data_IF_493654796526
#
_entry.id   IF_493654796526
#
_cell.length_a   1.000
_cell.length_b   1.000
_cell.length_c   1.000
_cell.angle_alpha   90.00
_cell.angle_beta   90.00
_cell.angle_gamma   90.00
#
_symmetry.space_group_name_H-M   'P 1'
#
loop_
_entity.id
_entity.type
_entity.pdbx_description
1 polymer ?
#
# COMPACT_ATOMS: atom_id res chain seq x y z
N UNK A 1 -14.81 2.02 11.72
CA UNK A 1 -14.40 0.48 12.61
C UNK A 1 -13.62 -0.21 12.28
N UNK A 2 -12.46 0.54 11.26
CA UNK A 2 -11.09 -0.77 11.18
C UNK A 2 -10.09 0.31 12.79
N UNK A 3 -9.49 -1.28 13.09
CA UNK A 3 -8.65 -1.29 13.94
C UNK A 3 -7.81 -1.97 13.90
N UNK A 4 -6.79 -1.73 14.58
CA UNK A 4 -5.04 -2.26 14.55
C UNK A 4 -4.63 -2.89 16.15
N UNK A 5 -5.50 -2.43 16.99
CA UNK A 5 -5.32 -2.71 18.49
C UNK A 5 -4.04 -2.56 18.68
N UNK A 6 -3.51 -1.21 18.27
CA UNK A 6 -2.27 -0.39 18.73
C UNK A 6 -1.93 0.86 19.25
N UNK A 7 -2.24 0.90 20.40
CA UNK A 7 -2.42 2.81 20.57
C UNK A 7 -1.06 3.39 19.86
N UNK A 8 -0.45 2.86 19.83
CA UNK A 8 1.19 3.78 19.28
C UNK A 8 0.66 3.91 17.76
N UNK A 9 -0.10 4.01 17.29
CA UNK A 9 -0.21 3.91 16.25
C UNK A 9 -1.66 5.42 16.22
N UNK A 10 -1.54 6.63 15.74
CA UNK A 10 -2.24 7.72 15.93
C UNK A 10 -3.52 7.76 15.64
N UNK A 11 -3.83 7.08 14.61
CA UNK A 11 -4.95 6.41 13.33
C UNK A 11 -5.96 5.66 14.68
N UNK A 12 -5.27 5.06 15.20
CA UNK A 12 -5.94 4.16 16.12
C UNK A 12 -6.61 4.89 17.16
N UNK A 13 -6.50 5.74 17.91
CA UNK A 13 -7.26 6.75 18.74
C UNK A 13 -8.05 7.90 18.06
N UNK A 14 -7.74 8.00 16.93
CA UNK A 14 -8.48 9.08 15.95
C UNK A 14 -9.39 8.62 15.56
N UNK A 15 -9.58 7.26 14.95
CA UNK A 15 -10.43 6.28 14.77
C UNK A 15 -11.66 5.91 15.57
N UNK A 16 -11.29 5.48 16.66
CA UNK A 16 -12.27 5.42 17.81
C UNK A 16 -13.34 6.79 18.19
N UNK A 17 -12.25 7.81 18.36
CA UNK A 17 -12.81 9.21 18.40
C UNK A 17 -14.18 9.47 17.60
N UNK A 18 -13.66 9.22 16.08
CA UNK A 18 -14.99 9.84 15.41
C UNK A 18 -15.59 8.73 14.80
N UNK A 19 -15.48 7.51 15.00
CA UNK A 19 -16.60 6.45 15.14
C UNK A 19 -17.68 6.58 16.29
N UNK A 20 -16.86 7.27 17.57
CA UNK A 20 -18.15 6.81 18.64
C UNK A 20 -19.17 8.72 18.44
N UNK A 21 -18.42 9.44 18.33
CA UNK A 21 -19.05 10.35 17.91
C UNK A 21 -19.89 10.64 16.41
N UNK A 22 -19.59 9.78 15.59
CA UNK A 22 -20.08 9.63 14.36
C UNK A 22 -22.11 9.30 14.47
N UNK A 23 -22.89 10.49 13.94
CA UNK A 23 -24.44 9.52 14.04
C UNK A 23 -24.44 8.26 13.06
N UNK A 24 -23.98 7.93 12.21
CA UNK A 24 -23.98 7.29 11.09
C UNK A 24 -22.50 6.29 10.90
N UNK A 25 -21.93 5.33 11.35
CA UNK A 25 -20.81 4.68 10.63
C UNK A 25 -21.09 3.70 9.51
N UNK A 26 -20.28 4.05 8.27
CA UNK A 26 -20.41 3.07 7.16
C UNK A 26 -18.94 2.24 7.25
N UNK A 27 -19.07 1.30 7.89
CA UNK A 27 -17.78 0.49 7.71
C UNK A 27 -17.46 -0.18 6.31
N UNK A 28 -16.18 -0.84 6.32
CA UNK A 28 -15.88 -1.87 5.11
C UNK A 28 -16.30 -3.03 4.99
N UNK A 29 -15.77 -3.31 5.82
CA UNK A 29 -16.14 -4.84 6.02
C UNK A 29 -17.01 -5.46 6.87
N UNK A 30 -16.50 -6.75 7.39
CA UNK A 30 -17.90 -7.37 8.21
C UNK A 30 -17.14 -7.05 9.45
N UNK A 31 -15.70 -7.35 9.38
CA UNK A 31 -14.92 -7.48 10.93
C UNK A 31 -15.01 -5.77 11.35
N UNK A 32 -15.20 -4.77 10.61
CA UNK A 32 -14.65 -3.22 10.57
C UNK A 32 -16.12 -3.04 11.51
N UNK A 33 -17.48 -3.65 11.31
CA UNK A 33 -18.70 -3.36 11.57
C UNK A 33 -19.19 -4.54 12.91
N UNK A 34 -18.42 -5.48 13.12
CA UNK A 34 -18.60 -6.29 14.45
C UNK A 34 -17.28 -4.99 15.51
N UNK A 35 -16.29 -5.03 15.19
CA UNK A 35 -15.61 -3.92 16.32
C UNK A 35 -16.49 -2.94 16.84
N UNK A 36 -17.29 -2.17 16.08
CA UNK A 36 -17.98 -1.08 16.51
C UNK A 36 -19.20 -1.63 16.94
N UNK A 37 -19.68 -2.77 16.65
CA UNK A 37 -21.08 -3.65 17.65
C UNK A 37 -20.27 -3.89 19.12
N UNK A 38 -19.26 -4.16 19.07
CA UNK A 38 -18.05 -4.81 20.26
C UNK A 38 -18.00 -3.52 21.42
N UNK A 39 -17.98 -2.32 20.37
CA UNK A 39 -17.32 -1.39 20.84
C UNK A 39 -18.75 -0.61 22.05
N UNK A 40 -19.93 -0.93 21.72
CA UNK A 40 -21.29 -0.64 22.14
C UNK A 40 -21.82 0.10 21.38
N UNK A 41 -21.76 0.41 19.80
CA UNK A 41 -22.25 1.48 18.76
C UNK A 41 -23.46 0.63 18.32
N UNK A 42 -24.27 0.68 18.48
CA UNK A 42 -25.86 0.83 18.10
C UNK A 42 -25.81 0.13 16.96
N UNK A 43 -26.29 -1.17 16.24
CA UNK A 43 -26.86 -1.75 15.21
C UNK A 43 -27.08 -1.08 13.81
N UNK A 44 -28.14 -0.21 14.28
CA UNK A 44 -29.09 0.69 13.60
C UNK A 44 -28.36 1.83 13.05
N UNK A 45 -27.01 1.82 13.53
CA UNK A 45 -26.26 3.20 13.40
C UNK A 45 -24.61 2.98 11.98
N UNK A 46 -25.25 1.94 12.25
CA UNK A 46 -23.71 0.90 11.42
C UNK A 46 -24.49 0.26 10.49
N UNK A 47 -23.95 0.85 9.24
CA UNK A 47 -24.34 0.54 7.69
C UNK A 47 -23.07 0.15 6.78
N UNK A 48 -23.23 -1.29 6.81
CA UNK A 48 -21.50 -1.68 5.92
C UNK A 48 -21.95 -1.44 4.35
N UNK A 49 -21.21 -0.58 4.17
CA UNK A 49 -21.12 -0.21 2.18
C UNK A 49 -20.28 -0.84 1.47
N UNK A 50 -19.32 -1.31 2.46
CA UNK A 50 -18.18 -1.99 1.45
C UNK A 50 -16.69 -1.31 0.88
N UNK A 51 -16.10 -1.06 0.17
CA UNK A 51 -14.94 -0.22 -0.53
C UNK A 51 -15.47 0.32 -1.76
N UNK A 52 -15.64 1.52 -1.97
CA UNK A 52 -15.61 2.44 -3.23
C UNK A 52 -14.89 2.23 -4.05
N UNK A 53 -13.64 1.55 -3.74
CA UNK A 53 -12.29 1.00 -4.93
C UNK A 53 -12.69 0.76 -6.17
N UNK A 54 -13.38 -0.41 -5.80
CA UNK A 54 -13.56 -1.42 -7.27
C UNK A 54 -14.68 -0.37 -8.06
N UNK A 55 -15.35 0.71 -7.84
CA UNK A 55 -16.64 1.66 -8.91
C UNK A 55 -15.46 2.56 -8.80
N UNK A 56 -14.57 2.90 -8.30
CA UNK A 56 -13.50 4.22 -8.81
C UNK A 56 -12.55 3.44 -9.84
N UNK A 57 -12.17 2.14 -9.60
CA UNK A 57 -10.83 1.82 -10.50
C UNK A 57 -11.71 1.24 -11.67
N UNK A 58 -13.22 1.07 -11.83
CA UNK A 58 -13.85 0.39 -13.13
C UNK A 58 -14.25 1.59 -13.86
N UNK A 59 -14.81 2.67 -12.94
CA UNK A 59 -14.98 4.06 -13.78
C UNK A 59 -14.26 4.55 -14.22
N UNK A 60 -12.90 4.79 -14.07
CA UNK A 60 -11.33 5.14 -14.78
C UNK A 60 -10.55 4.20 -15.35
N UNK A 61 -11.25 3.24 -15.34
CA UNK A 61 -10.58 1.65 -16.29
C UNK A 61 -10.17 1.79 -17.82
N UNK A 62 -10.61 2.97 -18.32
CA UNK A 62 -10.23 3.11 -19.63
C UNK A 62 -9.44 4.06 -20.03
N UNK A 63 -8.79 5.30 -18.74
CA UNK A 63 -8.06 6.27 -18.60
C UNK A 63 -6.90 5.51 -18.14
N UNK A 64 -6.81 4.54 -16.72
CA UNK A 64 -5.51 3.73 -16.62
C UNK A 64 -5.49 3.10 -17.65
N UNK A 65 -5.94 2.19 -18.54
CA UNK A 65 -5.87 1.33 -19.95
C UNK A 65 -4.71 2.21 -20.80
N UNK A 66 -5.28 3.62 -20.68
CA UNK A 66 -4.23 4.28 -22.00
C UNK A 66 -3.45 5.04 -21.36
N UNK A 67 -2.74 4.82 -20.27
CA UNK A 67 -1.71 5.29 -19.52
C UNK A 67 -0.40 4.50 -20.28
N UNK A 68 0.91 5.21 -21.03
CA UNK A 68 1.86 4.99 -21.50
C UNK A 68 3.03 4.72 -20.62
N UNK A 69 2.93 4.82 -19.53
CA UNK A 69 4.16 4.92 -18.08
C UNK A 69 4.84 3.45 -18.51
N UNK A 70 4.16 2.45 -19.06
CA UNK A 70 5.24 0.84 -19.49
C UNK A 70 6.14 1.45 -20.44
N UNK A 71 5.79 2.19 -21.44
CA UNK A 71 6.79 2.24 -22.66
C UNK A 71 7.36 3.44 -22.04
N UNK A 72 7.14 4.36 -21.37
CA UNK A 72 7.90 5.76 -20.94
C UNK A 72 8.92 5.01 -19.97
N UNK A 73 8.80 4.28 -19.80
CA UNK A 73 9.85 3.33 -17.83
C UNK A 73 10.78 2.06 -18.90
N UNK A 74 10.14 2.39 -20.27
CA UNK A 74 10.99 0.93 -20.78
C UNK A 74 10.48 -0.20 -20.23
N UNK A 75 9.54 -0.27 -19.41
CA UNK A 75 9.10 -1.70 -18.40
C UNK A 75 8.09 -2.64 -19.21
N UNK A 76 8.33 -4.22 -19.24
CA UNK A 76 7.81 -5.21 -19.96
C UNK A 76 6.71 -5.66 -19.03
N UNK A 77 5.82 -5.93 -19.19
CA UNK A 77 4.36 -6.33 -18.13
C UNK A 77 5.33 -7.37 -17.35
N UNK A 78 5.19 -7.44 -16.04
CA UNK A 78 5.48 -8.99 -15.32
C UNK A 78 6.63 -9.31 -15.11
N UNK A 79 7.71 -8.09 -15.33
CA UNK A 79 8.87 -8.38 -15.56
C UNK A 79 9.45 -7.28 -14.75
N UNK A 80 9.05 -6.92 -13.56
CA UNK A 80 9.20 -5.68 -13.24
C UNK A 80 8.64 -5.36 -11.60
N UNK A 81 9.35 -4.82 -10.32
CA UNK A 81 8.50 -5.00 -9.22
C UNK A 81 8.13 -3.51 -9.00
N UNK A 82 7.40 -3.19 -8.58
CA UNK A 82 6.55 -1.79 -8.07
C UNK A 82 6.79 -1.75 -6.40
N UNK A 83 7.68 -0.67 -6.33
CA UNK A 83 7.62 -0.40 -4.32
C UNK A 83 7.27 1.12 -4.22
N UNK A 84 6.63 0.82 -3.21
CA UNK A 84 5.55 2.43 -2.79
C UNK A 84 5.82 2.22 -0.97
N UNK A 85 6.38 3.14 -0.28
CA UNK A 85 7.13 3.02 0.65
C UNK A 85 7.08 4.38 1.02
N UNK A 86 6.31 4.89 2.19
CA UNK A 86 5.85 5.98 2.66
C UNK A 86 5.81 6.33 4.25
N UNK A 87 5.46 4.94 5.27
CA UNK A 87 5.15 5.30 7.01
C UNK A 87 6.74 5.69 6.94
N UNK A 88 6.24 6.30 8.33
CA UNK A 88 7.53 6.42 9.16
C UNK A 88 8.26 5.63 9.75
N UNK A 89 7.53 4.55 9.88
CA UNK A 89 8.07 2.94 10.30
C UNK A 89 9.56 2.42 9.38
N UNK A 90 9.15 2.80 8.38
CA UNK A 90 10.36 2.19 7.15
C UNK A 90 11.27 3.17 6.96
N UNK A 91 10.57 4.66 7.10
CA UNK A 91 11.51 5.21 6.80
C UNK A 91 12.34 6.12 7.84
N UNK A 92 11.74 6.43 8.50
CA UNK A 92 12.63 7.50 9.50
C UNK A 92 13.84 6.53 10.51
N UNK A 93 13.15 5.23 11.22
CA UNK A 93 14.12 4.16 11.15
C UNK A 93 15.18 4.17 9.82
N UNK A 94 16.41 4.00 10.81
CA UNK A 94 17.69 4.20 9.58
C UNK A 94 18.01 2.72 9.27
N UNK A 95 17.79 1.52 10.35
CA UNK A 95 18.03 0.29 10.50
C UNK A 95 16.56 -0.29 9.48
N UNK A 96 15.48 0.03 9.55
CA UNK A 96 14.41 -0.49 8.74
C UNK A 96 14.58 0.11 7.31
N UNK A 97 15.25 1.53 6.78
CA UNK A 97 15.08 1.79 5.39
C UNK A 97 16.38 1.06 5.06
N UNK A 98 17.77 0.44 6.14
CA UNK A 98 19.24 -0.14 5.84
C UNK A 98 18.02 -1.45 5.30
N UNK A 99 17.38 -2.13 6.10
CA UNK A 99 17.22 -3.31 5.90
C UNK A 99 16.14 -3.98 4.46
N UNK A 100 15.62 -2.38 4.15
CA UNK A 100 14.51 -2.53 2.97
C UNK A 100 15.59 -2.19 1.81
N UNK A 101 16.69 -1.21 1.92
CA UNK A 101 17.13 -1.67 0.77
C UNK A 101 18.42 -2.79 0.22
N UNK A 102 18.68 -3.60 1.53
CA UNK A 102 18.70 -4.60 1.01
C UNK A 102 18.32 -5.55 0.39
N UNK A 103 17.33 -5.68 1.07
CA UNK A 103 15.94 -6.78 -0.01
C UNK A 103 15.78 -6.11 -1.11
N UNK A 104 15.94 -5.16 -1.50
CA UNK A 104 15.92 -4.67 -2.94
C UNK A 104 16.52 -5.44 -3.72
N UNK A 105 17.88 -4.53 -3.17
CA UNK A 105 18.92 -5.27 -3.72
C UNK A 105 19.13 -6.67 -3.93
N UNK A 106 18.67 -7.57 -3.25
CA UNK A 106 18.35 -8.66 -3.40
C UNK A 106 17.86 -9.32 -3.91
N UNK A 107 16.38 -8.83 -4.33
CA UNK A 107 15.08 -9.11 -5.78
C UNK A 107 15.94 -8.99 -7.14
N UNK A 108 16.69 -7.46 -6.65
CA UNK A 108 16.94 -6.72 -8.16
C UNK A 108 18.17 -8.04 -8.69
N UNK A 109 18.79 -8.27 -7.82
CA UNK A 109 19.98 -9.28 -8.16
C UNK A 109 19.51 -10.63 -8.38
N UNK A 110 18.78 -11.18 -7.45
CA UNK A 110 17.49 -12.57 -8.10
C UNK A 110 17.09 -12.74 -9.06
N UNK A 111 16.07 -11.20 -9.61
CA UNK A 111 15.41 -11.71 -10.33
C UNK A 111 15.82 -10.63 -11.80
N UNK A 112 16.55 -10.27 -11.51
CA UNK A 112 17.52 -9.57 -12.98
C UNK A 112 16.09 -8.88 -13.43
N UNK A 113 14.92 -8.35 -12.80
CA UNK A 113 14.06 -7.58 -12.89
C UNK A 113 13.84 -5.48 -12.33
N UNK A 114 13.81 -4.90 -13.01
CA UNK A 114 13.53 -3.42 -12.87
C UNK A 114 12.57 -3.50 -11.24
N UNK A 115 13.22 -2.69 -10.64
CA UNK A 115 12.42 -2.37 -9.16
C UNK A 115 12.14 -1.12 -9.20
N UNK A 116 11.06 -0.60 -9.56
CA UNK A 116 10.23 0.82 -9.85
C UNK A 116 9.97 1.38 -8.10
N UNK A 117 10.66 2.16 -7.49
CA UNK A 117 10.48 2.89 -6.73
C UNK A 117 9.24 4.27 -6.57
N UNK A 118 8.14 4.30 -6.42
CA UNK A 118 7.53 5.58 -6.28
C UNK A 118 8.07 5.92 -5.11
N UNK A 119 8.74 7.12 -4.78
CA UNK A 119 9.50 7.71 -4.29
C UNK A 119 8.52 9.08 -3.69
N UNK A 120 8.38 9.34 -2.02
CA UNK A 120 7.67 10.62 -1.79
C UNK A 120 9.43 11.83 -1.70
N UNK A 121 8.92 13.00 -1.46
CA UNK A 121 10.37 13.67 -1.47
C UNK A 121 11.14 13.62 0.16
N UNK A 122 10.68 12.85 1.34
CA UNK A 122 11.24 12.71 2.31
C UNK A 122 11.88 11.63 2.39
N UNK A 123 11.31 10.32 1.52
CA UNK A 123 11.76 9.38 1.34
C UNK A 123 12.78 9.56 0.73
N UNK A 124 13.07 10.29 -0.49
CA UNK A 124 14.10 10.26 -1.23
C UNK A 124 15.20 10.95 -0.55
N UNK A 125 15.36 11.87 0.49
CA UNK A 125 16.17 12.69 1.09
C UNK A 125 16.55 11.73 2.45
N UNK A 126 16.11 10.49 2.82
CA UNK A 126 16.39 9.67 3.25
C UNK A 126 17.36 8.53 2.96
N UNK A 127 16.75 7.89 1.99
CA UNK A 127 17.24 7.52 1.14
C UNK A 127 19.03 8.22 0.48
N UNK A 128 18.72 9.27 0.37
CA UNK A 128 19.89 9.95 -0.48
C UNK A 128 21.21 9.76 0.28
N UNK A 129 20.69 9.90 2.16
CA UNK A 129 21.80 10.13 3.51
C UNK A 129 22.16 8.63 3.79
N UNK A 130 21.35 7.86 3.42
CA UNK A 130 21.76 6.28 3.38
C UNK A 130 22.85 5.93 1.91
N UNK A 131 22.78 6.49 0.75
CA UNK A 131 22.83 5.63 -0.56
C UNK A 131 24.59 5.81 -0.58
N UNK A 132 25.79 6.87 0.47
CA UNK A 132 26.88 6.52 0.96
C UNK A 132 27.40 5.03 1.60
N UNK A 133 26.60 4.60 2.66
CA UNK A 133 26.33 3.48 2.62
C UNK A 133 26.42 2.20 2.21
N UNK A 134 25.71 2.35 1.21
CA UNK A 134 24.95 1.34 0.55
C UNK A 134 25.06 1.27 -1.06
N UNK A 135 25.59 0.29 -1.65
CA UNK A 135 25.69 0.14 -2.66
C UNK A 135 24.18 -0.33 -3.28
N UNK A 136 23.35 0.21 -4.17
CA UNK A 136 22.52 0.04 -4.88
C UNK A 136 22.59 -0.86 -6.39
N UNK A 137 21.98 -1.82 -6.98
CA UNK A 137 21.97 -2.24 -7.84
C UNK A 137 21.34 -1.24 -8.75
N UNK A 138 22.05 -1.32 -9.89
CA UNK A 138 21.51 -0.24 -11.44
C UNK A 138 20.31 -0.59 -11.86
N UNK A 139 19.32 -1.50 -11.22
CA UNK A 139 17.93 -2.24 -11.89
C UNK A 139 17.14 -1.40 -10.87
N UNK A 140 17.52 -0.68 -9.47
CA UNK A 140 16.96 0.26 -8.67
C UNK A 140 16.64 1.74 -9.23
N UNK A 141 15.24 2.11 -9.57
CA UNK A 141 15.18 3.80 -10.01
C UNK A 141 13.96 3.79 -8.74
N UNK A 142 14.56 5.07 -8.40
CA UNK A 142 13.97 5.90 -7.56
C UNK A 142 12.96 7.01 -8.18
N UNK A 143 11.22 6.80 -8.84
CA UNK A 143 11.00 7.93 -9.48
C UNK A 143 9.90 9.28 -8.27
N UNK A 144 9.54 9.81 -8.21
CA UNK A 144 8.77 10.79 -8.08
C UNK A 144 7.62 10.50 -7.87
N UNK A 145 6.68 11.11 -7.42
CA UNK A 145 5.21 10.17 -6.75
C UNK A 145 4.28 9.77 -7.98
N UNK A 146 3.53 9.21 -8.82
CA UNK A 146 3.11 8.97 -9.74
C UNK A 146 1.52 9.35 -9.58
N UNK A 147 1.28 9.53 -10.94
CA UNK A 147 -0.36 10.32 -10.98
C UNK A 147 -0.97 8.94 -11.01
N UNK A 148 -2.19 8.50 -10.13
CA UNK A 148 -3.37 7.45 -9.90
C UNK A 148 -3.14 6.93 -11.25
N UNK A 149 -3.67 7.30 -12.46
CA UNK A 149 -3.75 5.88 -13.66
C UNK A 149 -2.21 5.10 -13.99
N UNK A 150 -0.87 5.78 -13.92
CA UNK A 150 0.11 5.57 -14.25
C UNK A 150 0.33 4.60 -12.82
N UNK A 151 0.45 4.76 -11.82
CA UNK A 151 0.19 4.34 -10.40
C UNK A 151 -0.40 2.82 -10.78
N UNK A 152 -1.99 2.88 -10.83
CA UNK A 152 -2.42 1.95 -10.82
C UNK A 152 -2.05 1.16 -12.22
N UNK A 153 -2.16 1.39 -13.71
CA UNK A 153 -1.36 0.90 -14.53
C UNK A 153 0.20 0.07 -14.01
N UNK A 154 0.93 0.36 -13.70
CA UNK A 154 1.97 0.05 -12.78
C UNK A 154 1.27 -0.81 -12.26
N UNK A 155 0.87 -1.10 -11.10
CA UNK A 155 0.46 -2.18 -10.23
C UNK A 155 -0.07 -3.31 -10.99
N UNK A 156 -1.55 -3.11 -11.83
CA UNK A 156 -1.73 -3.87 -12.47
C UNK A 156 -0.84 -5.02 -13.32
N UNK A 157 0.05 -4.35 -14.21
CA UNK A 157 1.41 -4.58 -14.97
C UNK A 157 2.36 -5.31 -14.22
N UNK A 158 2.80 -5.46 -12.78
CA UNK A 158 3.94 -5.74 -12.15
C UNK A 158 4.04 -7.31 -11.77
N UNK A 159 5.29 -7.44 -11.78
CA UNK A 159 5.42 -8.99 -11.26
C UNK A 159 4.37 -8.85 -9.78
N UNK A 160 5.16 -8.36 -9.11
CA UNK A 160 4.67 -8.30 -7.40
C UNK A 160 5.20 -6.70 -7.11
N UNK A 161 4.18 -6.53 -6.23
CA UNK A 161 3.97 -4.90 -5.58
C UNK A 161 4.59 -5.10 -3.95
N UNK A 162 5.04 -4.05 -3.86
CA UNK A 162 5.66 -4.48 -1.97
C UNK A 162 5.34 -2.86 -1.78
N UNK A 163 4.42 -2.75 -0.39
CA UNK A 163 4.00 -1.69 -0.15
C UNK A 163 3.40 -1.57 1.35
N UNK A 164 3.70 -1.00 1.88
CA UNK A 164 3.43 -0.44 3.01
C UNK A 164 2.08 1.01 3.23
N UNK A 165 1.38 0.72 2.31
CA UNK A 165 -0.03 1.51 2.20
C UNK A 165 -1.31 0.73 2.53
N UNK A 166 -2.07 0.79 3.35
CA UNK A 166 -3.36 0.08 3.77
C UNK A 166 -4.27 0.02 2.62
N UNK A 167 -4.41 0.35 1.59
CA UNK A 167 -4.80 0.53 0.65
C UNK A 167 -4.67 -0.95 -0.27
N UNK A 168 -3.40 -1.36 -0.20
CA UNK A 168 -2.79 -2.33 -1.32
C UNK A 168 -3.76 -3.92 -1.27
N UNK A 169 -4.50 -3.81 0.60
CA UNK A 169 -5.10 -4.86 0.38
C UNK A 169 -6.31 -5.28 -0.57
N UNK A 170 -7.06 -3.89 -0.62
CA UNK A 170 -8.29 -3.99 -1.44
C UNK A 170 -7.97 -3.30 -3.21
N UNK A 171 -6.68 -3.38 -3.49
CA UNK A 171 -6.01 -3.27 -4.82
C UNK A 171 -5.62 -4.37 -5.59
N UNK A 172 -5.02 -4.78 -4.59
CA UNK A 172 -4.62 -6.68 -4.74
C UNK A 172 -5.49 -7.46 -5.02
N UNK A 173 -6.68 -7.50 -4.30
CA UNK A 173 -7.41 -8.28 -4.33
C UNK A 173 -8.55 -7.88 -5.49
N UNK A 174 -9.10 -6.38 -5.78
CA UNK A 174 -9.83 -5.77 -6.96
C UNK A 174 -9.03 -6.10 -8.33
N UNK A 175 -7.87 -5.99 -8.47
CA UNK A 175 -6.75 -5.97 -9.71
C UNK A 175 -5.97 -7.31 -9.75
N UNK A 176 -6.33 -8.16 -9.32
CA UNK A 176 -5.93 -9.39 -8.95
C UNK A 176 -4.13 -9.71 -9.19
N UNK A 177 -3.51 -8.67 -8.63
CA UNK A 177 -1.77 -8.73 -8.87
C UNK A 177 -1.28 -9.44 -7.51
N UNK A 178 -0.19 -9.87 -7.58
CA UNK A 178 0.48 -10.27 -6.26
C UNK A 178 1.13 -9.39 -5.70
N UNK A 179 1.12 -8.82 -3.79
CA UNK A 179 1.33 -7.68 -3.60
C UNK A 179 2.01 -8.40 -2.28
N UNK A 180 2.84 -7.53 -1.72
CA UNK A 180 3.52 -8.16 -0.29
C UNK A 180 3.26 -6.89 0.17
N UNK A 181 2.78 -6.43 1.54
CA UNK A 181 2.71 -5.80 2.60
C UNK A 181 3.58 -5.54 3.80
N UNK A 182 4.24 -4.31 3.86
CA UNK A 182 5.48 -4.03 4.59
C UNK A 182 5.24 -3.40 6.04
N UNK A 183 4.14 -3.79 6.77
CA UNK A 183 4.06 -3.19 8.05
C UNK A 183 3.60 -4.11 9.51
N UNK A 184 4.41 -3.06 10.56
CA UNK A 184 4.05 -4.36 11.97
C UNK A 184 2.73 -3.96 12.48
N UNK A 185 1.79 -2.81 11.67
CA UNK A 185 0.45 -2.93 12.31
C UNK A 185 -0.45 -2.80 10.96
N UNK A 186 -1.28 -3.94 11.23
CA UNK A 186 -2.76 -4.17 9.93
C UNK A 186 -3.83 -3.89 10.95
N UNK A 187 -4.47 -3.08 10.51
CA UNK A 187 -5.85 -2.06 10.33
C UNK A 187 -7.00 -3.23 9.34
N UNK A 188 -6.65 -3.79 8.96
CA UNK A 188 -7.40 -4.75 7.23
C UNK A 188 -7.46 -5.97 7.42
N UNK A 189 -7.58 -7.03 8.65
CA UNK A 189 -6.66 -8.30 8.96
C UNK A 189 -7.13 -8.96 7.78
N UNK A 190 -8.68 -9.04 7.10
CA UNK A 190 -9.83 -9.71 5.89
C UNK A 190 -8.71 -9.84 5.12
N UNK A 191 -7.19 -8.80 4.63
CA UNK A 191 -6.66 -8.94 3.47
C UNK A 191 -5.74 -10.00 3.69
N UNK A 192 -5.07 -10.48 4.74
CA UNK A 192 -4.80 -11.60 5.34
C UNK A 192 -5.42 -12.83 5.28
N UNK A 193 -6.16 -13.00 5.65
CA UNK A 193 -7.65 -13.75 6.05
C UNK A 193 -7.94 -14.66 4.27
N UNK A 194 -7.66 -13.69 3.56
CA UNK A 194 -8.38 -13.87 2.16
C UNK A 194 -7.04 -14.35 1.28
N UNK A 195 -5.86 -13.95 1.76
CA UNK A 195 -4.59 -14.47 1.41
C UNK A 195 -4.28 -13.66 0.28
N UNK A 196 -4.73 -12.32 0.00
CA UNK A 196 -4.72 -11.08 -1.35
C UNK A 196 -3.42 -11.24 -1.43
N UNK A 197 -2.82 -10.79 0.04
CA UNK A 197 -1.77 -9.96 0.62
C UNK A 197 -0.72 -11.08 0.98
N UNK A 198 0.17 -11.12 1.58
CA UNK A 198 1.44 -11.32 2.20
C UNK A 198 2.40 -10.40 3.08
#
# INVERSE_FOLDING_TARGET
>A
GNRCFDQRVPEEINRKIVDHLSDINMPLTEHARNYLISEGIDASRIIKTGSCMKEILNYYNSDINKSKVLLELKLKSNKYFLVSIHREENVDYSSNLSSLLKSLNYIAEKYKFPVIVSTHPRTKDRITKLKTKIKLNSLIQFLKPLGFFDYIKLQKSSFCVISDSGTITEESSILKFPAIMIRQAHERPEGMDEATVI
#
